data_IF_848725654135
#
_entry.id   IF_848725654135
#
_cell.length_a   1.000
_cell.length_b   1.000
_cell.length_c   1.000
_cell.angle_alpha   90.00
_cell.angle_beta   90.00
_cell.angle_gamma   90.00
#
_symmetry.space_group_name_H-M   'P 1'
#
loop_
_entity.id
_entity.type
_entity.pdbx_description
1 polymer ?
#
# COMPACT_ATOMS: atom_id res chain seq x y z
N UNK A 1 -13.00 -9.63 -1.15
CA UNK A 1 -12.68 -8.25 -1.50
C UNK A 1 -12.15 -7.45 -0.31
N UNK A 2 -11.33 -6.90 -0.15
CA UNK A 2 -10.39 -5.94 0.75
C UNK A 2 -10.34 -4.83 0.38
N UNK A 3 -10.88 -4.19 1.63
CA UNK A 3 -10.56 -2.50 1.29
C UNK A 3 -9.96 -1.82 2.51
N UNK A 4 -8.67 -1.23 2.18
CA UNK A 4 -8.12 -0.83 2.68
C UNK A 4 -8.20 0.46 3.04
N UNK A 5 -7.69 0.98 3.87
CA UNK A 5 -7.90 2.14 4.88
C UNK A 5 -6.64 2.74 5.47
N UNK A 6 -6.58 4.24 5.34
CA UNK A 6 -5.32 5.00 5.76
C UNK A 6 -5.09 4.36 6.84
N UNK A 7 -3.64 4.36 7.85
CA UNK A 7 -2.90 3.61 8.06
C UNK A 7 -3.01 2.31 8.55
N UNK A 8 -3.69 1.73 8.16
CA UNK A 8 -3.46 0.35 8.02
C UNK A 8 -1.62 -0.47 7.01
N UNK A 9 -1.50 -1.17 8.17
CA UNK A 9 0.22 -2.00 7.71
C UNK A 9 0.01 -2.95 6.56
N UNK A 10 0.68 -2.85 5.69
CA UNK A 10 0.75 -3.93 4.59
C UNK A 10 1.90 -4.01 3.82
N UNK A 11 1.46 -5.08 2.98
CA UNK A 11 3.47 -5.61 2.84
C UNK A 11 3.08 -6.04 1.23
N UNK A 12 3.64 -5.47 0.65
CA UNK A 12 4.04 -5.26 -0.81
C UNK A 12 3.91 -6.80 -0.73
N UNK A 13 3.07 -7.65 -1.82
CA UNK A 13 3.71 -9.35 -2.59
C UNK A 13 4.33 -9.32 -3.46
N UNK A 14 4.73 -7.91 -4.00
CA UNK A 14 6.06 -8.38 -5.09
C UNK A 14 7.66 -8.45 -4.80
N UNK A 15 7.43 -7.21 -3.85
CA UNK A 15 9.32 -6.70 -3.22
C UNK A 15 8.92 -7.03 -1.74
N UNK A 16 7.82 -7.82 -1.21
CA UNK A 16 8.03 -8.30 0.73
C UNK A 16 8.33 -6.80 1.03
N UNK A 17 8.07 -5.40 0.54
CA UNK A 17 8.34 -4.17 1.58
C UNK A 17 6.99 -4.24 2.28
N UNK A 18 7.21 -3.80 3.68
CA UNK A 18 6.42 -3.18 4.63
C UNK A 18 6.44 -1.91 4.68
N UNK A 19 5.01 -1.29 5.15
CA UNK A 19 4.59 0.08 4.95
C UNK A 19 2.92 0.62 5.16
N UNK A 20 2.82 1.21 4.96
CA UNK A 20 1.62 2.06 5.65
C UNK A 20 1.25 2.56 4.43
N UNK A 21 0.00 2.08 4.54
CA UNK A 21 -0.99 3.30 3.72
C UNK A 21 -1.25 4.90 3.63
N UNK A 22 -1.33 5.41 3.09
CA UNK A 22 -1.17 7.12 3.70
C UNK A 22 -2.14 7.67 2.67
N UNK A 23 -2.63 7.42 1.45
CA UNK A 23 -3.75 7.91 0.63
C UNK A 23 -4.22 7.09 0.04
N UNK A 24 -5.29 7.70 -0.40
CA UNK A 24 -6.31 6.48 -1.39
C UNK A 24 -6.63 7.59 -2.58
N UNK A 25 -7.06 6.93 -3.74
CA UNK A 25 -8.01 7.17 -4.97
C UNK A 25 -8.51 6.38 -5.54
N UNK A 26 -10.03 7.14 -5.23
CA UNK A 26 -11.09 6.05 -6.25
C UNK A 26 -11.02 6.64 -7.74
N UNK A 27 -11.56 5.58 -8.50
CA UNK A 27 -11.70 6.10 -9.69
C UNK A 27 -12.95 5.51 -10.18
N UNK A 28 -14.12 5.93 -10.92
CA UNK A 28 -15.52 5.82 -11.59
C UNK A 28 -15.33 4.06 -11.98
N UNK A 29 -14.04 4.09 -12.80
CA UNK A 29 -13.67 2.58 -13.30
C UNK A 29 -12.44 2.05 -13.16
N UNK A 30 -12.43 0.98 -12.81
CA UNK A 30 -11.51 0.36 -12.62
C UNK A 30 -11.01 0.40 -10.72
N UNK A 31 -10.27 -0.19 -10.39
CA UNK A 31 -9.10 -0.95 -8.84
C UNK A 31 -9.01 0.38 -8.38
N UNK A 32 -9.42 1.13 -7.11
CA UNK A 32 -8.96 1.71 -6.34
C UNK A 32 -7.04 1.61 -5.93
N UNK A 33 -6.69 2.84 -6.66
CA UNK A 33 -5.18 2.69 -5.74
C UNK A 33 -5.13 2.96 -4.09
N UNK A 34 -4.10 2.72 -4.16
CA UNK A 34 -3.31 3.16 -2.65
C UNK A 34 -1.81 3.74 -2.62
N UNK A 35 -1.68 5.05 -1.97
CA UNK A 35 -0.28 5.32 -1.67
C UNK A 35 0.20 4.73 -0.89
N UNK A 36 1.35 3.98 -0.93
CA UNK A 36 2.10 2.97 -0.16
C UNK A 36 3.19 3.45 0.08
N UNK A 37 3.59 3.72 1.98
CA UNK A 37 4.88 4.37 1.84
C UNK A 37 5.71 3.04 2.95
N UNK A 38 7.04 3.47 2.38
CA UNK A 38 7.78 2.07 2.99
C UNK A 38 9.62 3.01 2.91
N UNK A 39 9.97 1.84 3.91
CA UNK A 39 11.58 2.12 3.81
C UNK A 39 12.30 1.35 2.65
N UNK A 40 12.79 2.19 2.14
CA UNK A 40 13.86 1.23 1.25
C UNK A 40 15.04 0.77 1.81
N UNK A 41 16.00 -0.20 1.30
CA UNK A 41 17.04 -1.00 1.93
C UNK A 41 18.12 0.21 2.58
N UNK A 42 17.85 1.57 2.09
CA UNK A 42 18.97 2.79 2.59
C UNK A 42 18.49 3.44 3.46
N UNK A 43 17.38 2.70 4.19
CA UNK A 43 16.08 3.37 4.91
C UNK A 43 15.84 5.06 4.72
N UNK A 44 15.24 4.97 3.64
CA UNK A 44 15.18 6.57 2.77
C UNK A 44 13.38 6.21 2.91
N UNK A 45 12.81 7.27 3.01
CA UNK A 45 11.49 6.86 2.89
C UNK A 45 10.79 7.03 1.49
N UNK A 46 10.20 5.96 0.71
CA UNK A 46 9.58 6.27 -0.93
C UNK A 46 7.98 5.90 -0.70
N UNK A 47 7.55 6.25 -1.89
CA UNK A 47 6.14 5.74 -1.48
C UNK A 47 5.72 5.85 -3.15
N UNK A 48 4.54 5.16 -3.60
CA UNK A 48 4.55 4.75 -4.56
C UNK A 48 2.80 4.31 -4.75
N UNK A 49 2.05 4.75 -5.90
CA UNK A 49 0.66 4.26 -6.03
C UNK A 49 0.52 2.56 -6.20
N UNK A 50 -0.17 1.84 -5.80
CA UNK A 50 -0.42 0.34 -6.61
C UNK A 50 -1.96 0.43 -6.14
N UNK A 51 -3.05 -0.58 -6.95
CA UNK A 51 -3.56 -1.13 -6.36
C UNK A 51 -4.20 -2.00 -5.20
N UNK A 52 -5.13 -2.06 -4.98
CA UNK A 52 -5.17 -2.99 -3.40
C UNK A 52 -4.64 -4.49 -3.77
N UNK A 53 -4.81 -5.19 -4.73
CA UNK A 53 -4.65 -6.43 -4.91
C UNK A 53 -3.21 -6.73 -4.74
N UNK A 54 -2.31 -5.53 -4.82
CA UNK A 54 -0.86 -6.05 -4.66
C UNK A 54 -0.27 -5.90 -3.22
N UNK A 55 -1.45 -5.80 -2.24
CA UNK A 55 -0.86 -5.63 -1.03
C UNK A 55 -1.62 -6.69 0.06
N UNK A 56 -0.66 -7.44 0.96
CA UNK A 56 -1.14 -8.52 1.80
C UNK A 56 -0.97 -7.34 3.15
N UNK A 57 -2.84 -7.51 3.75
CA UNK A 57 -2.50 -6.79 4.83
C UNK A 57 -1.98 -6.94 6.30
N UNK A 58 -1.10 -6.86 7.19
CA UNK A 58 -0.31 -7.18 8.19
C UNK A 58 -1.26 -6.82 9.36
N UNK A 59 -1.66 -7.78 10.48
CA UNK A 59 -2.09 -7.95 11.74
C UNK A 59 -1.16 -7.62 12.84
N UNK A 60 -1.38 -6.44 13.34
CA UNK A 60 -0.15 -6.51 14.57
C UNK A 60 -0.95 -6.96 15.54
#
# INVERSE_FOLDING_TARGET
MIELQLGMRVKDKVTDAEGTITAKVEYLYGENEYLFEYLNKSGSVCSSWFAASRFIVLND
#
